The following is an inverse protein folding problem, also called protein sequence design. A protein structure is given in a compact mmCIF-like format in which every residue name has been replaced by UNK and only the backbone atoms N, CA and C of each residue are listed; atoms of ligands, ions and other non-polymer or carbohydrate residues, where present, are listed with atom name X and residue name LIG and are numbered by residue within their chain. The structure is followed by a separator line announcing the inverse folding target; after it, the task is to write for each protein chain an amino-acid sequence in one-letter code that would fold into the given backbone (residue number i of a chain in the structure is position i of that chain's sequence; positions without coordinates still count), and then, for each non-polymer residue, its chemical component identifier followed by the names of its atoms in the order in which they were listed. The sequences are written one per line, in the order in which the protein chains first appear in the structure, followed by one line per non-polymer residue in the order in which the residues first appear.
data_IF_248667141863
#
_entry.id   IF_248667141863
#
_cell.length_a   1.000
_cell.length_b   1.000
_cell.length_c   1.000
_cell.angle_alpha   90.00
_cell.angle_beta   90.00
_cell.angle_gamma   90.00
#
_symmetry.space_group_name_H-M   'P 1'
#
loop_
_entity.id
_entity.type
_entity.pdbx_description
1 polymer ?
#
# COMPACT_ATOMS: atom_id res chain seq x y z
N UNK A 1 10.51 2.02 -86.72
CA UNK A 1 9.84 1.34 -86.52
C UNK A 1 10.92 1.08 -85.25
N UNK A 2 10.03 1.17 -84.05
CA UNK A 2 9.70 0.64 -82.30
C UNK A 2 11.51 0.40 -81.58
N UNK A 3 11.73 1.35 -81.02
CA UNK A 3 12.65 1.33 -79.64
C UNK A 3 12.48 0.18 -78.68
N UNK A 4 13.27 -0.56 -77.95
CA UNK A 4 13.30 -1.96 -77.39
C UNK A 4 14.50 -1.41 -76.38
N UNK A 5 14.59 -0.35 -75.96
CA UNK A 5 15.44 -0.21 -74.18
C UNK A 5 14.88 -1.56 -73.76
N UNK A 6 16.40 -2.54 -73.47
CA UNK A 6 15.86 -3.90 -72.28
C UNK A 6 16.86 -2.97 -71.29
N UNK A 7 15.47 -1.95 -70.27
CA UNK A 7 16.02 -1.83 -69.10
C UNK A 7 15.95 -3.05 -68.25
N UNK A 8 16.83 -3.42 -68.20
CA UNK A 8 17.58 -4.21 -66.91
C UNK A 8 16.75 -4.06 -65.90
N UNK A 9 15.86 -4.74 -65.28
CA UNK A 9 15.27 -4.34 -63.93
C UNK A 9 16.21 -4.84 -62.71
N UNK A 10 17.54 -4.81 -62.63
CA UNK A 10 18.01 -4.86 -60.92
C UNK A 10 17.06 -4.06 -60.21
N UNK A 11 15.93 -4.38 -59.92
CA UNK A 11 14.97 -3.56 -58.41
C UNK A 11 16.44 -4.84 -57.17
N UNK A 12 17.32 -4.10 -57.21
CA UNK A 12 18.23 -4.06 -56.30
C UNK A 12 17.48 -4.07 -54.65
N UNK A 13 16.89 -5.28 -54.00
CA UNK A 13 16.87 -5.58 -52.77
C UNK A 13 17.31 -4.71 -51.65
N UNK A 14 17.45 -3.24 -51.21
CA UNK A 14 18.08 -2.81 -50.26
C UNK A 14 17.70 -3.36 -49.14
N UNK A 15 18.21 -4.21 -48.79
CA UNK A 15 17.59 -4.75 -47.41
C UNK A 15 18.01 -3.50 -46.49
N UNK A 16 16.77 -3.11 -45.94
CA UNK A 16 16.61 -2.01 -45.09
C UNK A 16 17.09 -2.22 -43.61
N UNK A 17 17.99 -2.23 -43.35
CA UNK A 17 18.35 -2.48 -41.62
C UNK A 17 18.03 -1.36 -40.98
N UNK A 18 17.65 -0.27 -41.40
CA UNK A 18 17.39 0.52 -40.64
C UNK A 18 15.52 0.54 -40.19
N UNK A 19 14.77 -0.24 -40.45
CA UNK A 19 13.91 -0.27 -40.25
C UNK A 19 13.71 -1.42 -39.37
N UNK A 20 14.52 -2.26 -39.14
CA UNK A 20 14.92 -3.12 -38.04
C UNK A 20 15.48 -2.59 -36.36
N UNK A 21 16.11 -1.76 -36.92
CA UNK A 21 16.29 -0.74 -35.75
C UNK A 21 15.59 -0.09 -35.19
N UNK A 22 14.84 0.70 -35.75
CA UNK A 22 14.06 1.17 -35.18
C UNK A 22 12.93 0.52 -34.45
N UNK A 23 11.98 -0.49 -35.09
CA UNK A 23 11.26 -1.32 -34.79
C UNK A 23 11.89 -2.25 -33.31
N UNK A 24 12.72 -2.60 -33.10
CA UNK A 24 13.52 -2.94 -31.78
C UNK A 24 14.07 -1.89 -31.29
N UNK A 25 14.55 -0.55 -31.19
CA UNK A 25 14.40 0.78 -30.43
C UNK A 25 12.90 1.09 -29.90
N UNK A 26 11.41 0.84 -30.51
CA UNK A 26 10.68 0.89 -29.92
C UNK A 26 10.15 -0.20 -28.72
N UNK A 27 10.27 -1.59 -29.15
CA UNK A 27 10.00 -2.56 -28.20
C UNK A 27 11.02 -2.66 -27.21
N UNK A 28 12.61 -2.13 -27.31
CA UNK A 28 13.70 -2.14 -25.82
C UNK A 28 12.86 -1.06 -25.53
N UNK A 29 12.49 0.12 -25.62
CA UNK A 29 11.89 0.92 -24.60
C UNK A 29 10.42 0.72 -23.94
N UNK A 30 9.51 0.01 -24.75
CA UNK A 30 8.50 -0.53 -23.57
C UNK A 30 8.69 -1.75 -22.93
N UNK A 31 9.75 -2.32 -23.57
CA UNK A 31 10.29 -3.81 -22.54
C UNK A 31 10.58 -3.07 -20.93
N UNK A 32 11.94 -2.23 -21.16
CA UNK A 32 11.98 -1.92 -19.85
C UNK A 32 11.34 -0.56 -19.20
N UNK A 33 10.28 -0.07 -19.63
CA UNK A 33 9.22 0.47 -19.20
C UNK A 33 8.11 -0.12 -18.30
N UNK A 34 7.81 -1.31 -19.21
CA UNK A 34 7.17 -2.36 -18.54
C UNK A 34 7.60 -2.99 -17.35
N UNK A 35 9.07 -3.76 -17.67
CA UNK A 35 9.70 -3.88 -16.22
C UNK A 35 9.83 -2.88 -15.60
N UNK A 36 10.22 -1.73 -15.39
CA UNK A 36 10.48 -1.03 -14.67
C UNK A 36 9.16 -0.41 -13.86
N UNK A 37 7.93 -0.64 -14.63
CA UNK A 37 6.77 -0.65 -13.86
C UNK A 37 6.34 -1.67 -13.10
N UNK A 38 6.59 -3.36 -12.89
CA UNK A 38 6.45 -4.66 -12.51
C UNK A 38 7.12 -4.29 -11.04
N UNK A 39 8.65 -3.87 -11.21
CA UNK A 39 9.67 -3.96 -10.65
C UNK A 39 9.34 -3.02 -9.66
N UNK A 40 9.11 -1.75 -9.80
CA UNK A 40 9.00 0.02 -8.67
C UNK A 40 7.61 -0.48 -8.23
N UNK A 41 6.38 -0.94 -8.40
CA UNK A 41 5.27 -1.11 -8.27
C UNK A 41 5.08 -2.21 -7.24
N UNK A 42 5.84 -3.74 -7.70
CA UNK A 42 5.62 -4.69 -6.68
C UNK A 42 5.28 -4.82 -5.19
N UNK A 43 6.68 -4.11 -4.77
CA UNK A 43 6.72 -3.87 -3.23
C UNK A 43 5.18 -3.10 -2.63
N UNK A 44 5.26 -1.52 -3.20
CA UNK A 44 4.12 -0.77 -2.58
C UNK A 44 2.25 -1.67 -2.60
N UNK A 45 2.39 -2.55 -3.73
CA UNK A 45 1.35 -3.19 -3.89
C UNK A 45 1.40 -4.50 -3.16
N UNK A 46 2.59 -5.08 -2.85
CA UNK A 46 2.07 -6.27 -1.91
C UNK A 46 2.58 -5.82 -0.54
N UNK A 47 2.51 -4.77 -0.08
CA UNK A 47 2.56 -4.03 1.15
C UNK A 47 0.92 -3.46 1.44
N UNK A 48 0.45 -2.85 0.56
CA UNK A 48 -1.07 -2.27 0.58
C UNK A 48 -1.96 -3.61 0.61
N UNK A 49 -1.92 -4.55 -0.22
CA UNK A 49 -2.42 -6.13 -0.09
C UNK A 49 -2.47 -6.62 1.27
N UNK A 50 -1.16 -6.73 2.21
CA UNK A 50 -0.71 -7.07 3.50
C UNK A 50 -1.31 -6.68 4.29
N UNK A 51 -1.40 -5.53 4.14
CA UNK A 51 -2.23 -4.64 5.38
C UNK A 51 -3.73 -4.93 5.46
N UNK A 52 -4.37 -4.31 4.39
CA UNK A 52 -5.82 -5.32 4.00
C UNK A 52 -6.03 -6.30 4.19
N UNK A 53 -5.44 -7.70 3.86
CA UNK A 53 -5.54 -9.00 4.36
C UNK A 53 -5.35 -9.36 5.75
N UNK A 54 -3.95 -8.54 6.43
CA UNK A 54 -4.41 -8.73 8.27
C UNK A 54 -5.15 -7.37 8.74
N UNK A 55 -5.79 -6.42 8.47
CA UNK A 55 -6.73 -6.02 8.98
C UNK A 55 -7.86 -6.71 9.30
N UNK A 56 -8.22 -7.64 7.76
CA UNK A 56 -9.26 -8.24 7.69
C UNK A 56 -9.19 -9.36 8.86
N UNK A 57 -8.07 -10.33 8.46
CA UNK A 57 -7.73 -10.77 9.32
C UNK A 57 -7.70 -10.59 11.05
N UNK A 58 -7.61 -9.52 11.51
CA UNK A 58 -7.17 -9.12 12.60
C UNK A 58 -8.85 -8.77 13.00
N UNK A 59 -9.90 -8.29 12.19
CA UNK A 59 -11.14 -8.28 12.36
C UNK A 59 -12.10 -9.44 12.92
N UNK A 60 -11.45 -10.54 12.12
CA UNK A 60 -12.50 -11.79 12.32
C UNK A 60 -11.87 -12.46 13.09
N UNK A 61 -10.85 -11.92 14.07
CA UNK A 61 -10.10 -12.68 15.17
C UNK A 61 -11.01 -12.27 16.34
N UNK A 62 -11.44 -10.70 15.98
CA UNK A 62 -12.17 -10.40 17.39
C UNK A 62 -13.77 -10.84 17.62
N UNK A 63 -14.38 -11.85 16.69
CA UNK A 63 -15.52 -12.49 16.43
C UNK A 63 -15.19 -13.47 17.55
N UNK A 64 -14.19 -13.80 18.10
CA UNK A 64 -13.86 -14.41 19.37
C UNK A 64 -14.31 -14.02 20.37
N UNK A 65 -14.56 -12.84 20.59
CA UNK A 65 -14.80 -12.38 21.82
C UNK A 65 -16.49 -12.11 22.23
N UNK A 66 -16.51 -12.42 23.49
CA UNK A 66 -17.82 -13.01 23.83
C UNK A 66 -18.94 -11.51 23.96
N UNK A 67 -19.63 -10.97 22.97
CA UNK A 67 -20.54 -9.33 22.47
C UNK A 67 -21.24 -9.19 24.07
N UNK A 68 -21.73 -10.45 24.63
CA UNK A 68 -22.56 -10.39 26.15
C UNK A 68 -21.91 -9.47 27.04
N UNK A 69 -20.51 -9.30 27.21
CA UNK A 69 -20.18 -9.05 28.67
C UNK A 69 -19.92 -7.60 28.26
N UNK A 70 -19.77 -6.86 29.27
CA UNK A 70 -20.00 -5.17 29.75
C UNK A 70 -18.93 -4.62 28.78
N UNK A 71 -19.91 -3.88 28.35
CA UNK A 71 -18.80 -2.60 27.41
C UNK A 71 -17.82 -2.39 27.04
N UNK A 72 -17.15 -1.93 28.20
CA UNK A 72 -15.78 -1.80 28.32
C UNK A 72 -14.98 -2.49 28.39
N UNK A 73 -15.42 -3.93 28.78
CA UNK A 73 -14.59 -5.30 28.98
C UNK A 73 -14.69 -5.63 27.16
N UNK A 74 -15.76 -5.46 26.77
CA UNK A 74 -15.71 -5.82 25.41
C UNK A 74 -14.89 -5.19 24.67
N UNK A 75 -14.75 -4.34 24.86
CA UNK A 75 -13.67 -3.10 23.82
C UNK A 75 -12.26 -3.52 24.16
N UNK A 76 -12.18 -4.10 25.81
CA UNK A 76 -10.44 -3.90 25.99
C UNK A 76 -10.02 -5.95 25.33
N UNK A 77 -11.30 -6.72 25.90
CA UNK A 77 -10.24 -8.24 24.79
C UNK A 77 -10.68 -7.94 23.58
N UNK A 78 -11.44 -6.84 22.81
CA UNK A 78 -11.44 -6.56 21.25
C UNK A 78 -10.22 -6.21 21.07
N UNK A 79 -9.67 -4.92 21.49
CA UNK A 79 -8.11 -4.69 21.49
C UNK A 79 -6.87 -5.23 21.60
N UNK A 80 -7.30 -6.50 22.40
CA UNK A 80 -5.85 -7.39 23.34
C UNK A 80 -5.89 -7.93 22.23
N UNK A 81 -7.09 -8.96 21.64
CA UNK A 81 -7.52 -9.59 20.73
C UNK A 81 -6.76 -9.66 18.96
N UNK A 82 -7.01 -7.96 18.41
CA UNK A 82 -6.78 -7.66 17.47
C UNK A 82 -4.67 -7.23 17.49
N UNK A 83 -4.86 -7.01 18.77
CA UNK A 83 -3.18 -6.19 18.96
C UNK A 83 -2.34 -7.47 18.55
N UNK A 84 -2.57 -9.15 19.28
CA UNK A 84 -2.08 -9.98 19.21
C UNK A 84 -1.87 -10.86 18.19
N UNK A 85 -2.93 -10.68 17.30
CA UNK A 85 -3.50 -11.27 16.03
C UNK A 85 -2.28 -10.50 14.86
N UNK A 86 -2.11 -8.95 15.40
CA UNK A 86 -0.97 -8.07 14.46
C UNK A 86 0.21 -8.29 14.62
N UNK A 87 0.32 -8.52 16.22
CA UNK A 87 2.09 -8.90 16.49
C UNK A 87 2.41 -10.26 16.57
N UNK A 88 1.28 -11.52 15.89
CA UNK A 88 1.90 -12.73 15.35
C UNK A 88 1.69 -12.51 13.83
N UNK A 89 1.78 -11.51 13.24
CA UNK A 89 1.62 -11.32 11.75
C UNK A 89 3.37 -11.69 11.15
N UNK A 90 3.55 -11.92 9.77
CA UNK A 90 4.56 -11.90 9.27
C UNK A 90 5.89 -10.74 9.32
N UNK A 91 4.44 -9.81 9.16
CA UNK A 91 5.03 -8.00 9.33
C UNK A 91 6.06 -7.54 10.41
N UNK A 92 7.32 -7.21 10.11
CA UNK A 92 7.87 -6.81 10.98
C UNK A 92 7.05 -5.60 12.07
N UNK A 93 7.53 -5.40 13.28
CA UNK A 93 6.86 -4.73 14.01
C UNK A 93 6.80 -2.79 13.80
N UNK A 94 8.14 -2.76 13.21
CA UNK A 94 8.60 -1.00 12.44
C UNK A 94 7.63 -0.76 11.53
N UNK A 95 6.97 -2.03 10.89
CA UNK A 95 6.34 -1.76 9.77
C UNK A 95 4.83 -1.16 9.23
N UNK A 96 4.38 -1.38 10.79
CA UNK A 96 3.03 -0.95 11.02
C UNK A 96 2.77 -0.05 12.14
N UNK A 97 1.69 0.60 12.47
CA UNK A 97 1.73 1.73 13.60
C UNK A 97 -0.39 1.72 13.30
N UNK A 98 -0.32 1.75 14.58
CA UNK A 98 -2.39 2.17 14.81
C UNK A 98 -2.77 3.92 15.02
N UNK A 99 -3.41 4.33 15.43
CA UNK A 99 -4.27 5.37 15.91
C UNK A 99 -3.99 5.94 14.38
N UNK A 100 -5.05 5.28 13.65
CA UNK A 100 -5.72 6.08 12.29
C UNK A 100 -6.90 6.79 12.32
N UNK A 101 -7.15 7.82 11.77
CA UNK A 101 -7.67 8.80 11.76
C UNK A 101 -9.62 7.99 12.05
N UNK A 102 -10.81 8.63 12.61
CA UNK A 102 -11.95 8.46 12.75
C UNK A 102 -11.97 8.09 11.47
N UNK A 103 -13.36 7.28 11.46
CA UNK A 103 -13.83 6.58 10.22
C UNK A 103 -15.12 8.24 9.94
N UNK A 104 -15.28 8.57 8.32
CA UNK A 104 -16.18 9.45 8.21
C UNK A 104 -17.34 9.00 8.27
N UNK A 105 -17.62 8.52 8.86
CA UNK A 105 -19.24 7.84 9.02
C UNK A 105 -20.33 8.70 9.93
N UNK A 106 -21.41 8.85 10.16
CA UNK A 106 -22.20 9.27 11.03
C UNK A 106 -22.31 8.96 12.47
N UNK A 107 -22.06 7.67 12.97
CA UNK A 107 -21.70 6.46 13.77
C UNK A 107 -20.75 6.98 14.95
N UNK A 108 -21.28 6.88 15.99
CA UNK A 108 -20.61 6.99 17.63
C UNK A 108 -19.42 6.03 17.74
N UNK A 109 -18.28 6.44 16.99
CA UNK A 109 -17.16 5.68 16.56
C UNK A 109 -16.23 5.85 17.83
N UNK A 110 -16.06 5.07 18.43
CA UNK A 110 -15.19 5.32 20.01
C UNK A 110 -13.84 4.59 19.61
N UNK A 111 -12.86 4.98 19.89
CA UNK A 111 -11.55 4.23 19.48
C UNK A 111 -11.59 3.15 20.44
N UNK A 112 -10.62 1.90 20.15
CA UNK A 112 -10.53 0.63 20.97
C UNK A 112 -8.96 1.39 21.98
N UNK A 113 -8.81 0.90 22.99
CA UNK A 113 -7.64 1.08 24.19
C UNK A 113 -6.38 0.74 23.34
N UNK A 114 -5.24 1.10 23.65
CA UNK A 114 -3.80 0.83 23.71
C UNK A 114 -3.80 -0.38 24.38
N UNK A 115 -3.35 -1.74 23.88
CA UNK A 115 -3.03 -2.99 24.08
C UNK A 115 -1.95 -3.08 24.49
N UNK A 116 -1.17 -4.26 24.59
CA UNK A 116 0.48 -4.79 24.83
C UNK A 116 1.51 -3.85 24.71
N UNK A 117 1.23 -2.77 24.78
CA UNK A 117 2.44 -1.39 24.29
C UNK A 117 2.12 -0.79 23.19
N UNK A 118 0.91 -1.22 22.29
CA UNK A 118 0.93 -1.50 21.05
C UNK A 118 -0.53 -0.19 20.98
N UNK A 119 -0.09 1.27 19.55
CA UNK A 119 -1.05 2.12 19.69
C UNK A 119 -2.55 1.58 19.64
N UNK A 120 -3.82 1.81 19.37
CA UNK A 120 -4.90 1.79 18.97
C UNK A 120 -5.38 1.48 17.94
N UNK A 121 -5.64 0.00 17.17
CA UNK A 121 -5.87 -0.42 15.78
C UNK A 121 -7.21 -0.67 15.47
N UNK A 122 -8.03 0.11 15.77
CA UNK A 122 -9.60 0.38 15.36
C UNK A 122 -10.44 1.11 16.40
N UNK A 123 -11.52 1.03 15.61
CA UNK A 123 -13.21 1.74 15.94
C UNK A 123 -13.98 0.63 16.36
N UNK A 124 -14.39 1.11 17.66
CA UNK A 124 -16.05 0.26 17.64
C UNK A 124 -17.50 1.58 17.40
N UNK A 125 -18.03 1.08 16.94
CA UNK A 125 -19.35 1.64 16.65
C UNK A 125 -20.60 0.96 17.93
N UNK A 126 -21.76 1.14 17.77
CA UNK A 126 -22.97 0.54 17.96
C UNK A 126 -23.98 1.26 16.69
N UNK A 127 -24.58 0.53 16.33
CA UNK A 127 -25.77 0.91 15.56
C UNK A 127 -27.14 0.29 15.91
N UNK A 128 -27.91 0.99 16.38
CA UNK A 128 -29.38 0.35 15.99
C UNK A 128 -30.21 -0.01 15.11
N UNK A 129 -30.12 -1.32 14.95
CA UNK A 129 -30.72 -1.70 13.34
C UNK A 129 -32.31 -1.72 13.43
N UNK A 130 -32.67 -1.89 14.92
CA UNK A 130 -34.30 -2.22 15.25
C UNK A 130 -34.18 -1.51 16.50
N UNK A 131 -35.31 -1.07 16.95
CA UNK A 131 -35.79 -0.62 18.45
C UNK A 131 -35.52 -1.74 19.20
N UNK A 132 -34.91 -2.81 19.16
CA UNK A 132 -35.04 -3.59 20.24
C UNK A 132 -33.41 -5.14 19.48
N UNK A 133 -32.92 -4.25 18.91
CA UNK A 133 -31.41 -4.77 18.08
C UNK A 133 -30.22 -3.76 17.92
N UNK A 134 -29.62 -4.00 18.61
CA UNK A 134 -28.03 -3.16 18.30
C UNK A 134 -27.09 -4.26 17.73
N UNK A 135 -26.38 -3.85 16.89
CA UNK A 135 -24.95 -4.29 16.21
C UNK A 135 -23.89 -3.21 16.53
N UNK A 136 -22.95 -3.92 16.77
CA UNK A 136 -21.23 -4.00 16.89
C UNK A 136 -20.60 -3.55 15.64
N UNK A 137 -20.30 -2.39 15.61
CA UNK A 137 -18.85 -2.51 13.81
C UNK A 137 -18.31 -2.06 14.23
N UNK A 138 -16.96 -2.87 14.12
CA UNK A 138 -16.05 -2.68 13.88
C UNK A 138 -14.91 -2.37 12.85
N UNK A 139 -14.17 -1.68 12.99
CA UNK A 139 -13.10 -0.99 12.31
C UNK A 139 -11.59 -1.30 13.09
N UNK A 140 -11.26 -2.12 11.55
CA UNK A 140 -9.50 -2.56 12.38
C UNK A 140 -8.83 -1.71 11.24
N UNK A 141 -7.63 -0.83 11.47
CA UNK A 141 -7.22 -0.58 10.69
C UNK A 141 -5.53 -0.59 10.96
N UNK A 142 -4.68 -0.67 10.43
CA UNK A 142 -3.22 -0.66 9.91
C UNK A 142 -2.60 0.73 9.36
N UNK A 143 -1.87 0.98 9.88
CA UNK A 143 -1.56 2.06 9.43
C UNK A 143 0.20 2.00 9.19
N UNK A 144 0.76 2.48 8.17
CA UNK A 144 2.74 3.06 8.76
C UNK A 144 2.70 4.69 8.12
N UNK A 145 3.46 5.66 9.18
CA UNK A 145 3.23 6.82 8.84
C UNK A 145 4.38 6.91 8.12
N UNK A 146 4.32 7.63 7.15
CA UNK A 146 4.94 8.72 5.97
C UNK A 146 5.25 10.00 6.86
N UNK A 147 6.54 10.04 7.12
CA UNK A 147 7.30 11.83 7.24
C UNK A 147 8.08 12.09 6.96
N UNK A 148 8.16 13.07 5.68
CA UNK A 148 9.59 13.11 5.08
C UNK A 148 10.37 14.05 5.84
N UNK A 149 9.67 14.63 6.94
CA UNK A 149 10.66 15.55 7.88
C UNK A 149 10.93 14.18 9.64
N UNK A 150 10.71 12.93 8.83
CA UNK A 150 10.89 12.00 10.60
C UNK A 150 12.20 11.90 10.47
N UNK A 151 12.32 10.45 11.50
CA UNK A 151 13.37 9.88 11.39
C UNK A 151 13.71 8.85 9.85
N UNK A 152 14.84 8.20 9.57
CA UNK A 152 15.22 7.23 8.88
C UNK A 152 14.24 6.20 8.52
N UNK A 153 13.64 6.14 9.80
CA UNK A 153 12.72 5.04 9.10
C UNK A 153 11.41 5.43 8.49
N UNK A 154 10.86 6.71 8.68
CA UNK A 154 9.61 7.46 8.53
C UNK A 154 9.58 8.31 7.38
N UNK A 155 10.95 8.55 6.37
CA UNK A 155 10.92 9.26 5.40
C UNK A 155 11.04 8.58 4.08
N UNK A 156 10.85 6.63 4.15
CA UNK A 156 11.17 6.35 2.90
C UNK A 156 9.33 5.67 2.93
N UNK A 157 8.60 5.55 1.64
CA UNK A 157 7.70 5.28 1.22
C UNK A 157 7.71 3.66 1.56
N UNK A 158 8.49 3.36 1.25
CA UNK A 158 8.81 1.59 1.36
C UNK A 158 9.91 1.24 2.61
N UNK A 159 9.31 0.36 3.68
CA UNK A 159 9.94 0.55 5.19
C UNK A 159 11.64 -0.32 4.65
N UNK A 160 12.57 0.22 4.87
CA UNK A 160 14.08 -0.41 5.22
C UNK A 160 14.19 -1.34 5.42
N UNK A 161 14.63 -2.26 5.11
CA UNK A 161 14.77 -3.82 5.07
C UNK A 161 15.96 -3.91 5.61
N UNK A 162 16.13 -4.64 6.33
CA UNK A 162 16.99 -4.57 7.69
C UNK A 162 17.52 -6.04 7.52
N UNK A 163 18.33 -5.95 6.66
CA UNK A 163 19.24 -7.38 5.80
C UNK A 163 20.59 -8.00 6.94
N UNK A 164 20.35 -9.03 7.81
CA UNK A 164 21.48 -9.28 8.56
C UNK A 164 22.31 -8.50 9.45
N UNK A 165 21.55 -7.44 10.18
CA UNK A 165 22.15 -5.88 10.59
C UNK A 165 22.71 -4.93 9.73
N UNK A 166 22.74 -5.21 8.34
CA UNK A 166 23.22 -4.14 7.50
C UNK A 166 21.74 -3.04 7.36
N UNK A 167 21.46 -1.80 7.93
CA UNK A 167 20.60 -1.14 7.65
C UNK A 167 21.52 -0.13 6.84
N UNK A 168 20.49 0.16 5.54
CA UNK A 168 21.33 0.89 4.62
C UNK A 168 20.52 2.49 4.63
N UNK A 169 20.91 3.39 5.36
CA UNK A 169 20.67 4.51 5.83
C UNK A 169 20.09 5.47 4.70
N UNK A 170 18.78 6.04 4.68
CA UNK A 170 18.05 6.85 4.00
C UNK A 170 19.74 8.15 3.32
N UNK A 171 19.49 8.33 2.29
CA UNK A 171 20.85 9.20 2.25
C UNK A 171 20.28 10.53 2.76
N UNK A 172 21.45 11.39 3.25
CA UNK A 172 21.39 12.51 4.12
C UNK A 172 21.19 13.16 3.24
N UNK A 173 20.07 14.30 3.66
CA UNK A 173 19.30 15.89 2.95
C UNK A 173 20.80 16.42 3.20
N UNK A 174 21.68 16.99 2.89
CA UNK A 174 21.93 18.38 3.03
C UNK A 174 22.06 19.14 2.21
N UNK A 175 21.19 20.08 2.18
CA UNK A 175 21.09 21.56 1.08
C UNK A 175 20.65 21.29 -0.11
N UNK A 176 19.42 21.50 -0.56
CA UNK A 176 18.70 22.22 -1.43
C UNK A 176 17.50 21.28 -2.45
N UNK A 177 16.17 21.20 -1.63
CA UNK A 177 15.11 21.85 -2.41
C UNK A 177 14.31 20.92 -3.51
N UNK A 178 13.82 19.40 -3.34
CA UNK A 178 12.32 18.93 -4.47
C UNK A 178 11.01 18.91 -3.82
N UNK A 179 10.38 20.24 -4.21
CA UNK A 179 8.93 19.94 -3.70
C UNK A 179 8.06 19.68 -4.72
N UNK A 180 7.86 18.30 -4.92
CA UNK A 180 6.75 18.15 -5.82
C UNK A 180 5.36 17.85 -4.81
N UNK A 181 4.96 19.14 -5.82
CA UNK A 181 3.31 19.29 -5.50
C UNK A 181 2.05 18.78 -6.16
N UNK A 182 1.23 18.41 -5.82
CA UNK A 182 -0.17 18.15 -6.75
C UNK A 182 -1.52 18.00 -5.92
N UNK A 183 -2.08 18.46 -6.26
CA UNK A 183 -3.77 18.96 -5.55
C UNK A 183 -4.74 18.52 -6.06
N UNK A 184 -5.50 17.48 -5.88
CA UNK A 184 -6.91 17.24 -6.43
C UNK A 184 -8.03 16.84 -5.05
N UNK A 185 -8.95 17.56 -5.11
CA UNK A 185 -10.03 17.34 -4.51
C UNK A 185 -11.38 17.24 -4.89
N UNK A 186 -11.92 16.08 -4.48
CA UNK A 186 -13.51 15.55 -4.78
C UNK A 186 -14.10 15.59 -3.97
N UNK A 187 -15.23 16.56 -3.62
CA UNK A 187 -16.48 16.33 -2.97
C UNK A 187 -17.41 15.03 -2.99
N UNK A 188 -18.07 14.70 -2.47
CA UNK A 188 -19.26 13.88 -2.49
C UNK A 188 -20.24 14.53 -1.31
#
# INVERSE_FOLDING_TARGET
MKKASILQHLHRRKQQHGVVAIEFAALFLLFFTVLYGVVAYSLPMLLTLSYKHLSAEAARSAIRVDPTLDRETYKQLVSQQITENIDNSWLPEDWYNGNCPTPGSALPWEPLPASAGRPSFGYLAEETITPNHTRYLLQVCIQRKYNNSGSDGETAIIPVLKLGGLSIPSLPESDGDQIIRGRATIQL
#
